data_IF_133633634083
#
_entry.id   IF_133633634083
#
_cell.length_a   1.000
_cell.length_b   1.000
_cell.length_c   1.000
_cell.angle_alpha   90.00
_cell.angle_beta   90.00
_cell.angle_gamma   90.00
#
_symmetry.space_group_name_H-M   'P 1'
#
loop_
_entity.id
_entity.type
_entity.pdbx_description
1 polymer ?
#
# COMPACT_ATOMS: atom_id res chain seq x y z
N UNK A 1 -59.62 -16.85 9.20
CA UNK A 1 -59.19 -16.90 10.69
C UNK A 1 -57.38 -16.56 10.95
N UNK A 2 -57.50 -15.30 12.41
CA UNK A 2 -57.71 -15.32 13.40
C UNK A 2 -56.59 -16.65 14.07
N UNK A 3 -55.75 -16.28 15.09
CA UNK A 3 -55.26 -15.04 15.22
C UNK A 3 -53.93 -15.30 16.58
N UNK A 4 -53.37 -14.71 17.13
CA UNK A 4 -52.70 -14.63 17.83
C UNK A 4 -52.17 -15.57 19.08
N UNK A 5 -50.91 -15.74 19.37
CA UNK A 5 -50.42 -14.92 20.49
C UNK A 5 -48.94 -15.11 20.71
N UNK A 6 -47.81 -14.06 21.36
CA UNK A 6 -48.03 -12.55 21.75
C UNK A 6 -46.86 -12.59 22.77
N UNK A 7 -45.75 -11.40 22.79
CA UNK A 7 -45.14 -11.04 24.07
C UNK A 7 -44.21 -12.04 24.77
N UNK A 8 -43.06 -10.92 25.24
CA UNK A 8 -42.85 -9.62 25.74
C UNK A 8 -41.21 -9.70 25.51
N UNK A 9 -40.45 -8.52 26.05
CA UNK A 9 -39.30 -8.27 26.23
C UNK A 9 -38.09 -8.18 25.75
N UNK A 10 -36.84 -7.24 25.81
CA UNK A 10 -36.67 -6.37 25.99
C UNK A 10 -35.22 -5.68 25.21
N UNK A 11 -35.57 -5.16 23.80
CA UNK A 11 -35.61 -3.30 24.10
C UNK A 11 -34.01 -3.27 24.51
N UNK A 12 -33.05 -2.69 23.66
CA UNK A 12 -32.29 -1.43 23.94
C UNK A 12 -32.21 -0.98 22.20
N UNK A 13 -33.02 0.28 21.00
CA UNK A 13 -32.80 1.42 21.13
C UNK A 13 -31.42 1.07 20.28
N UNK A 14 -31.11 1.65 19.14
CA UNK A 14 -31.54 3.22 18.33
C UNK A 14 -30.22 4.39 19.00
N UNK A 15 -29.01 4.62 18.17
CA UNK A 15 -29.61 5.55 16.98
C UNK A 15 -28.14 5.53 16.05
N UNK A 16 -28.38 6.09 15.16
CA UNK A 16 -29.38 6.37 14.02
C UNK A 16 -28.54 6.92 12.60
N UNK A 17 -27.73 6.27 11.85
CA UNK A 17 -27.50 7.40 10.89
C UNK A 17 -28.04 7.55 9.96
N UNK A 18 -28.71 8.76 10.17
CA UNK A 18 -29.15 9.74 9.40
C UNK A 18 -28.32 10.44 8.84
N UNK A 19 -28.76 10.32 7.19
CA UNK A 19 -27.83 10.89 6.04
C UNK A 19 -28.75 12.73 6.05
N UNK A 20 -27.91 13.86 6.49
CA UNK A 20 -28.73 15.17 6.85
C UNK A 20 -28.40 15.80 5.22
N UNK A 21 -28.19 16.45 4.57
CA UNK A 21 -28.05 17.25 3.48
C UNK A 21 -27.12 17.73 3.36
N UNK A 22 -26.25 18.58 2.38
CA UNK A 22 -25.21 19.00 2.32
C UNK A 22 -25.74 20.75 2.29
N UNK A 23 -25.80 21.44 3.53
CA UNK A 23 -25.58 22.80 4.01
C UNK A 23 -25.84 22.77 5.54
N UNK A 24 -24.65 23.22 6.07
CA UNK A 24 -24.05 22.61 7.50
C UNK A 24 -22.76 22.93 7.74
N UNK A 25 -22.70 24.15 8.18
CA UNK A 25 -22.15 25.60 9.54
C UNK A 25 -20.50 24.54 8.64
N UNK A 26 -19.71 25.46 8.46
CA UNK A 26 -18.30 25.50 9.00
C UNK A 26 -17.64 26.36 10.04
N UNK A 27 -17.31 25.73 11.02
CA UNK A 27 -16.87 26.61 12.37
C UNK A 27 -14.76 26.63 12.25
N UNK A 28 -14.60 27.74 12.86
CA UNK A 28 -13.08 28.06 13.69
C UNK A 28 -12.84 27.14 14.62
N UNK A 29 -11.59 26.27 14.02
CA UNK A 29 -11.03 25.76 15.35
C UNK A 29 -10.18 26.31 15.94
N UNK A 30 -10.32 26.84 17.13
CA UNK A 30 -9.55 27.92 18.09
C UNK A 30 -8.27 26.74 18.95
N UNK A 31 -9.03 25.25 18.94
CA UNK A 31 -8.23 24.94 19.63
C UNK A 31 -6.65 24.06 18.55
N UNK A 32 -6.75 24.50 17.47
CA UNK A 32 -4.89 24.19 16.39
C UNK A 32 -4.15 24.90 17.35
N UNK A 33 -3.25 24.50 18.40
CA UNK A 33 -2.15 24.91 18.79
C UNK A 33 -0.54 24.77 18.38
N UNK A 34 -0.60 23.83 17.45
CA UNK A 34 0.50 23.49 17.08
C UNK A 34 0.89 23.62 15.29
N UNK A 35 -0.09 22.80 14.49
CA UNK A 35 -0.10 23.35 13.40
C UNK A 35 -1.59 24.32 12.51
N UNK A 36 -0.90 25.14 11.54
CA UNK A 36 -1.83 26.00 10.95
C UNK A 36 -2.45 25.22 9.74
N UNK A 37 -3.61 24.61 9.43
CA UNK A 37 -4.19 24.52 8.33
C UNK A 37 -3.67 26.05 7.27
N UNK A 38 -3.54 25.25 5.69
CA UNK A 38 -3.44 26.66 4.93
C UNK A 38 -4.79 27.09 4.45
N UNK A 39 -5.75 26.12 4.80
CA UNK A 39 -7.63 26.88 4.86
C UNK A 39 -7.67 27.10 6.08
N UNK A 40 -8.93 28.13 6.00
CA UNK A 40 -9.14 28.62 7.94
C UNK A 40 -10.76 27.83 7.92
N UNK A 41 -11.42 27.21 6.72
CA UNK A 41 -12.67 26.36 6.63
C UNK A 41 -12.61 25.10 7.25
N UNK A 42 -13.48 24.58 8.00
CA UNK A 42 -13.66 23.37 8.45
C UNK A 42 -14.85 22.74 8.29
N UNK A 43 -14.83 21.09 7.63
CA UNK A 43 -16.18 20.78 7.37
C UNK A 43 -16.20 19.59 8.45
N UNK A 44 -16.64 20.36 10.15
CA UNK A 44 -17.01 19.40 11.29
C UNK A 44 -17.54 18.38 11.44
N UNK A 45 -17.04 17.51 10.81
CA UNK A 45 -18.01 15.55 11.07
C UNK A 45 -16.91 15.02 12.51
N UNK A 46 -17.40 15.32 13.65
CA UNK A 46 -16.98 15.42 14.88
C UNK A 46 -17.18 13.40 14.94
N UNK A 47 -16.51 12.51 14.50
CA UNK A 47 -16.25 11.17 14.48
C UNK A 47 -16.09 11.33 16.37
N UNK A 48 -16.53 10.65 17.59
CA UNK A 48 -16.09 10.11 18.91
C UNK A 48 -15.79 8.73 19.12
N UNK A 49 -14.71 8.90 19.96
CA UNK A 49 -14.08 7.37 20.19
C UNK A 49 -13.64 7.25 21.30
N UNK A 50 -13.85 6.69 21.87
CA UNK A 50 -13.50 5.95 23.33
C UNK A 50 -12.03 5.18 23.25
N UNK A 51 -10.85 5.61 23.92
CA UNK A 51 -10.05 4.69 23.93
C UNK A 51 -9.73 3.51 25.37
N UNK A 52 -8.80 2.55 25.80
CA UNK A 52 -9.00 1.37 26.74
C UNK A 52 -9.04 2.46 27.78
N UNK A 53 -8.44 3.99 28.14
CA UNK A 53 -8.31 4.49 29.26
C UNK A 53 -10.24 4.93 29.64
N UNK A 54 -11.18 5.04 28.12
CA UNK A 54 -12.22 5.98 28.95
C UNK A 54 -12.21 7.21 28.40
N UNK A 55 -11.13 7.74 27.49
CA UNK A 55 -11.19 9.25 27.21
C UNK A 55 -11.34 9.23 25.50
N UNK A 56 -12.34 10.10 25.73
CA UNK A 56 -13.08 10.33 24.61
C UNK A 56 -11.93 11.26 23.59
N UNK A 57 -11.74 10.94 22.39
CA UNK A 57 -11.03 11.47 21.14
C UNK A 57 -11.69 12.26 20.20
N UNK A 58 -11.11 13.53 20.08
CA UNK A 58 -12.52 14.23 18.32
C UNK A 58 -11.51 14.08 17.36
N UNK A 59 -11.23 13.79 15.99
CA UNK A 59 -10.91 13.71 14.87
C UNK A 59 -11.86 15.27 14.18
N UNK A 60 -10.81 16.00 13.54
CA UNK A 60 -10.67 17.23 13.18
C UNK A 60 -10.85 16.69 11.21
N UNK A 61 -11.71 16.95 10.37
CA UNK A 61 -12.11 16.65 9.22
C UNK A 61 -11.64 18.08 8.47
N UNK A 62 -10.87 18.15 7.29
CA UNK A 62 -10.44 19.55 6.76
C UNK A 62 -10.84 19.13 5.16
N UNK A 63 -11.17 20.02 4.69
CA UNK A 63 -11.28 19.86 2.94
C UNK A 63 -10.05 18.68 2.13
N UNK A 64 -10.15 18.60 1.12
CA UNK A 64 -9.54 17.75 0.58
C UNK A 64 -8.09 18.53 -0.21
N UNK A 65 -6.90 18.56 -0.27
CA UNK A 65 -5.96 19.65 -0.41
C UNK A 65 -5.53 20.57 0.91
N UNK A 66 -6.08 20.37 2.08
CA UNK A 66 -5.48 21.11 2.91
C UNK A 66 -4.20 20.66 3.81
N UNK A 67 -3.26 21.27 3.80
CA UNK A 67 -1.86 21.58 4.22
C UNK A 67 -1.65 22.00 5.33
N UNK A 68 -0.64 21.10 6.34
CA UNK A 68 -0.29 21.82 7.68
C UNK A 68 0.79 22.67 8.18
N UNK A 69 1.08 24.20 8.09
CA UNK A 69 2.36 24.75 8.87
C UNK A 69 2.52 24.35 9.82
N UNK A 70 3.60 23.60 10.22
CA UNK A 70 4.34 23.91 12.02
C UNK A 70 4.88 24.97 12.34
N UNK A 71 4.10 25.60 13.39
CA UNK A 71 4.23 26.36 14.05
C UNK A 71 6.36 26.65 14.44
N UNK A 72 6.40 28.04 14.37
CA UNK A 72 7.75 28.15 14.71
C UNK A 72 8.16 28.60 15.92
N UNK A 73 7.87 27.75 16.86
CA UNK A 73 8.05 28.33 18.22
C UNK A 73 9.07 27.27 18.95
N UNK A 74 9.54 25.85 18.25
CA UNK A 74 10.45 25.19 18.87
C UNK A 74 10.00 24.22 19.59
N UNK A 75 8.37 23.71 19.23
CA UNK A 75 8.19 22.46 19.54
C UNK A 75 8.62 21.22 18.29
N UNK A 76 8.51 20.32 18.83
CA UNK A 76 8.73 19.06 18.20
C UNK A 76 7.25 18.29 18.20
N UNK A 77 7.06 18.24 16.62
CA UNK A 77 5.66 17.41 16.72
C UNK A 77 6.32 16.05 16.12
N UNK A 78 5.48 14.82 16.71
CA UNK A 78 5.85 13.47 16.27
C UNK A 78 4.24 13.09 15.81
N UNK A 79 3.95 13.12 14.06
CA UNK A 79 3.02 12.52 13.75
C UNK A 79 2.68 11.06 13.44
N UNK A 80 1.52 10.34 13.89
CA UNK A 80 1.13 9.32 13.25
C UNK A 80 0.09 8.85 12.78
N UNK A 81 -0.04 7.90 12.05
CA UNK A 81 -0.69 7.40 10.64
C UNK A 81 -1.76 6.14 11.00
N UNK A 82 -3.19 6.07 10.80
CA UNK A 82 -4.05 5.27 10.96
C UNK A 82 -4.76 5.00 9.66
N UNK A 83 -5.61 4.26 8.88
CA UNK A 83 -6.53 3.62 8.39
C UNK A 83 -7.70 3.82 9.22
N UNK A 84 -8.73 4.30 8.72
CA UNK A 84 -10.11 4.32 9.22
C UNK A 84 -10.37 2.82 9.84
N UNK A 85 -10.29 1.75 9.25
CA UNK A 85 -9.99 0.45 9.58
C UNK A 85 -8.95 -0.14 10.54
N UNK A 86 -7.80 0.07 10.57
CA UNK A 86 -6.81 -0.01 11.68
C UNK A 86 -6.92 0.97 12.93
N UNK A 87 -7.35 2.02 12.62
CA UNK A 87 -8.32 3.21 13.97
C UNK A 87 -9.51 2.16 14.43
N UNK A 88 -10.27 1.30 13.76
CA UNK A 88 -11.49 0.72 13.91
C UNK A 88 -11.78 -0.02 14.69
N UNK A 89 -10.25 -1.08 13.87
CA UNK A 89 -9.88 -2.41 15.08
C UNK A 89 -9.00 -2.62 15.75
N UNK A 90 -8.83 -1.64 16.74
CA UNK A 90 -7.45 -1.17 17.29
C UNK A 90 -6.65 -1.24 17.32
N UNK A 91 -6.02 -2.40 15.87
CA UNK A 91 -4.66 -2.75 15.69
C UNK A 91 -4.08 -1.55 15.53
N UNK A 92 -3.35 -1.11 16.46
CA UNK A 92 -2.31 -0.18 16.33
C UNK A 92 -1.30 -0.77 15.97
N UNK A 93 -0.73 -0.09 13.73
CA UNK A 93 0.06 -1.17 14.09
C UNK A 93 0.25 -0.61 11.93
N UNK A 94 0.54 0.58 12.44
CA UNK A 94 1.19 1.18 11.03
C UNK A 94 2.53 2.07 11.44
N UNK A 95 3.60 1.62 12.62
CA UNK A 95 4.29 2.31 12.84
C UNK A 95 5.50 2.08 11.41
N UNK A 96 5.27 2.74 9.90
CA UNK A 96 6.22 3.43 9.72
C UNK A 96 7.71 4.47 9.96
N UNK A 97 8.70 3.79 10.50
CA UNK A 97 9.85 4.37 11.12
C UNK A 97 10.25 5.49 10.49
N UNK A 98 10.66 5.11 9.36
CA UNK A 98 10.76 6.67 7.92
C UNK A 98 9.52 7.64 7.81
N UNK A 99 8.87 8.10 8.95
CA UNK A 99 7.78 8.93 9.09
C UNK A 99 7.95 9.52 10.15
N UNK A 100 9.02 9.27 11.02
CA UNK A 100 9.05 10.25 11.99
C UNK A 100 9.78 11.46 11.93
N UNK A 101 8.18 11.86 11.64
CA UNK A 101 8.65 13.48 10.80
C UNK A 101 9.01 14.22 11.92
N UNK A 102 9.62 14.47 12.50
CA UNK A 102 10.57 15.46 13.49
C UNK A 102 10.40 17.07 12.57
N UNK A 103 9.08 17.72 12.28
CA UNK A 103 9.17 19.01 12.24
C UNK A 103 9.42 19.94 13.27
N UNK A 104 10.72 19.59 13.03
CA UNK A 104 12.10 21.28 13.66
C UNK A 104 11.46 22.07 12.82
N UNK A 105 11.03 23.47 13.75
CA UNK A 105 10.36 24.71 13.17
C UNK A 105 11.12 25.32 12.64
N UNK A 106 12.42 25.10 12.03
CA UNK A 106 13.13 25.87 10.91
C UNK A 106 13.54 25.78 9.58
N UNK A 107 13.10 24.21 9.60
CA UNK A 107 13.93 23.94 7.99
C UNK A 107 12.76 22.53 7.33
N UNK A 108 11.24 22.33 7.97
CA UNK A 108 10.41 21.08 7.70
C UNK A 108 9.61 22.05 6.34
N UNK A 109 8.80 21.03 5.58
CA UNK A 109 8.08 21.56 4.39
C UNK A 109 6.93 21.33 4.84
N UNK A 110 5.85 21.70 4.92
CA UNK A 110 4.34 21.95 4.96
C UNK A 110 3.96 20.25 5.41
N UNK A 111 3.24 19.98 6.00
CA UNK A 111 2.98 18.24 6.40
C UNK A 111 1.34 18.53 5.65
N UNK A 112 1.70 17.49 4.71
CA UNK A 112 0.55 17.27 3.70
C UNK A 112 -0.25 15.50 3.65
N UNK A 113 -1.36 15.90 4.11
CA UNK A 113 -1.99 14.64 4.71
C UNK A 113 -2.55 13.89 3.59
N UNK A 114 -2.66 12.46 3.68
CA UNK A 114 -3.27 11.51 2.55
C UNK A 114 -5.05 11.28 2.69
N UNK A 115 -5.48 11.89 1.75
CA UNK A 115 -6.70 11.56 1.89
C UNK A 115 -7.97 10.76 2.29
N UNK A 116 -8.66 10.49 3.36
CA UNK A 116 -9.21 9.78 4.33
C UNK A 116 -8.39 8.65 5.08
N UNK A 117 -6.69 9.14 5.35
CA UNK A 117 -6.19 8.62 7.01
C UNK A 117 -6.16 10.25 7.65
N UNK A 118 -6.43 8.78 8.91
CA UNK A 118 -6.77 9.64 10.19
C UNK A 118 -5.13 9.71 10.58
N UNK A 119 -4.61 11.16 11.04
CA UNK A 119 -3.79 11.43 11.55
C UNK A 119 -3.28 11.94 12.95
N UNK A 120 -2.34 11.30 14.01
CA UNK A 120 -2.56 11.85 15.40
C UNK A 120 -1.21 12.99 15.62
N UNK A 121 -1.29 13.90 16.01
CA UNK A 121 0.08 15.26 16.18
C UNK A 121 0.64 14.98 17.35
N UNK A 122 1.50 14.29 18.24
CA UNK A 122 1.64 14.47 19.65
C UNK A 122 2.85 15.54 19.78
N UNK A 123 2.88 16.14 20.27
CA UNK A 123 4.15 16.98 21.17
C UNK A 123 5.07 16.35 22.13
N UNK A 124 6.33 16.26 21.73
CA UNK A 124 7.78 15.53 22.62
C UNK A 124 7.99 16.37 23.55
N UNK A 125 7.72 17.71 23.72
CA UNK A 125 8.95 18.82 24.79
C UNK A 125 7.87 18.99 26.16
N UNK A 126 6.65 18.45 26.32
CA UNK A 126 5.90 19.15 27.81
C UNK A 126 5.26 17.49 28.25
N UNK A 127 5.66 17.31 29.65
CA UNK A 127 5.13 16.60 30.17
C UNK A 127 4.14 16.64 30.57
N UNK A 128 2.93 16.85 30.03
CA UNK A 128 1.39 17.51 29.63
C UNK A 128 1.07 16.79 28.52
N UNK A 129 0.67 15.56 28.77
CA UNK A 129 0.27 14.37 27.73
C UNK A 129 -1.32 14.50 27.50
N UNK A 130 -1.57 15.79 27.01
CA UNK A 130 -2.81 16.18 27.14
C UNK A 130 -3.58 17.12 25.41
N UNK A 131 -2.73 16.94 24.85
CA UNK A 131 -3.17 17.68 23.64
C UNK A 131 -3.06 16.56 22.63
N UNK A 132 -3.35 15.45 22.75
CA UNK A 132 -3.76 14.44 21.24
C UNK A 132 -4.48 14.98 20.81
N UNK A 133 -4.20 15.49 19.37
CA UNK A 133 -4.78 15.88 18.60
C UNK A 133 -4.66 15.40 17.00
N UNK A 134 -6.02 14.66 16.67
CA UNK A 134 -6.66 13.95 15.50
C UNK A 134 -7.17 14.85 14.43
N UNK A 135 -6.25 14.09 13.12
CA UNK A 135 -7.01 15.32 12.15
C UNK A 135 -6.95 13.98 10.86
N UNK A 136 -7.82 14.85 9.71
CA UNK A 136 -8.34 14.03 8.21
C UNK A 136 -8.40 14.64 7.55
N UNK A 137 -7.76 14.73 6.37
CA UNK A 137 -8.46 15.84 5.27
C UNK A 137 -9.28 14.75 4.42
N UNK A 138 -10.49 15.04 3.87
CA UNK A 138 -11.87 14.29 3.29
C UNK A 138 -11.05 13.38 1.96
N UNK A 139 -11.62 12.46 2.13
CA UNK A 139 -11.74 11.58 1.02
C UNK A 139 -11.98 12.36 -0.28
N UNK A 140 -11.42 12.40 -1.16
CA UNK A 140 -12.53 13.31 -2.49
C UNK A 140 -13.44 12.24 -2.92
N UNK A 141 -14.82 12.77 -2.50
CA UNK A 141 -15.96 12.34 -3.93
C UNK A 141 -15.57 12.97 -5.03
N UNK A 142 -15.50 12.80 -6.04
CA UNK A 142 -14.80 13.22 -7.85
C UNK A 142 -15.51 14.55 -7.54
N UNK A 143 -14.40 15.72 -8.27
CA UNK A 143 -14.73 16.94 -8.07
C UNK A 143 -16.33 17.07 -8.83
N UNK A 144 -17.19 17.62 -8.36
CA UNK A 144 -18.32 18.27 -8.81
C UNK A 144 -18.23 19.58 -9.46
N UNK A 145 -17.74 19.68 -10.53
CA UNK A 145 -17.65 20.59 -11.59
C UNK A 145 -18.90 21.25 -11.97
N UNK A 146 -19.21 22.68 -12.16
CA UNK A 146 -20.96 23.40 -12.04
C UNK A 146 -20.77 23.51 -13.63
N UNK A 147 -21.85 23.22 -14.54
CA UNK A 147 -22.00 22.82 -15.93
C UNK A 147 -21.44 24.47 -16.50
N UNK A 148 -20.49 24.03 -17.43
CA UNK A 148 -20.27 24.48 -19.03
C UNK A 148 -21.00 24.13 -20.05
N UNK A 149 -21.25 24.60 -21.05
CA UNK A 149 -22.00 24.54 -22.42
C UNK A 149 -20.96 23.19 -23.00
N UNK A 150 -21.97 22.40 -23.58
CA UNK A 150 -21.85 21.16 -24.07
C UNK A 150 -20.37 20.77 -24.97
N UNK A 151 -19.14 20.81 -24.25
CA UNK A 151 -18.44 20.74 -25.30
C UNK A 151 -18.03 18.87 -25.54
N UNK A 152 -17.75 18.84 -27.18
CA UNK A 152 -17.62 17.43 -27.37
C UNK A 152 -16.79 16.16 -26.70
N UNK A 153 -17.61 14.98 -27.09
CA UNK A 153 -17.02 14.00 -26.34
C UNK A 153 -15.27 13.59 -26.85
N UNK A 154 -14.33 13.94 -26.02
CA UNK A 154 -13.29 13.24 -26.38
C UNK A 154 -13.28 12.30 -25.38
N UNK A 155 -12.78 10.91 -25.99
CA UNK A 155 -12.44 9.47 -24.90
C UNK A 155 -10.93 10.11 -23.59
N UNK A 156 -11.18 8.99 -23.06
CA UNK A 156 -9.87 9.61 -21.97
C UNK A 156 -8.71 9.50 -22.88
N UNK A 157 -7.97 10.18 -22.46
CA UNK A 157 -6.31 9.72 -23.02
C UNK A 157 -5.62 9.12 -22.19
N UNK A 158 -4.78 8.85 -22.39
CA UNK A 158 -3.86 7.12 -21.74
C UNK A 158 -3.37 8.13 -20.59
N UNK A 159 -2.69 7.82 -19.40
CA UNK A 159 -2.15 8.67 -18.08
C UNK A 159 -1.05 8.57 -18.39
N UNK A 160 -0.46 8.94 -18.92
CA UNK A 160 1.30 9.84 -18.83
C UNK A 160 1.85 9.03 -17.74
N UNK A 161 2.99 8.22 -18.09
CA UNK A 161 3.52 7.24 -17.02
C UNK A 161 4.23 8.71 -16.11
N UNK A 162 4.46 8.16 -14.70
CA UNK A 162 5.17 9.39 -13.62
C UNK A 162 6.52 9.28 -13.21
N UNK A 163 7.23 8.22 -14.29
CA UNK A 163 8.41 8.05 -14.41
C UNK A 163 9.33 8.81 -15.69
N UNK A 164 10.12 9.59 -15.37
CA UNK A 164 11.19 9.67 -16.60
C UNK A 164 11.91 8.38 -17.06
N UNK A 165 12.22 7.89 -16.36
CA UNK A 165 12.76 6.42 -17.25
C UNK A 165 12.04 5.38 -18.03
N UNK A 166 11.15 5.65 -18.15
CA UNK A 166 10.06 4.23 -18.61
C UNK A 166 8.79 4.98 -19.70
N UNK A 167 9.96 4.76 -20.58
CA UNK A 167 9.50 5.26 -22.45
C UNK A 167 8.43 4.60 -22.79
N UNK A 168 7.12 5.18 -23.07
CA UNK A 168 5.74 4.80 -23.94
C UNK A 168 5.82 3.37 -24.92
N UNK A 169 7.41 3.39 -25.29
CA UNK A 169 7.78 2.38 -26.46
C UNK A 169 8.26 1.35 -25.79
N UNK A 170 8.46 1.03 -24.58
CA UNK A 170 9.07 -0.31 -23.95
C UNK A 170 7.99 -0.81 -23.91
N UNK A 171 8.52 -2.27 -23.65
CA UNK A 171 8.17 -3.59 -23.23
C UNK A 171 7.48 -3.64 -21.72
N UNK A 172 7.99 -2.62 -21.59
CA UNK A 172 7.18 -2.68 -19.89
C UNK A 172 6.44 -1.24 -19.05
N UNK A 173 6.09 -0.19 -20.37
CA UNK A 173 5.36 0.38 -19.64
C UNK A 173 4.14 0.30 -19.12
N UNK A 174 3.24 -0.79 -19.80
CA UNK A 174 1.76 -1.03 -19.79
C UNK A 174 2.02 -1.46 -17.74
N UNK A 175 3.24 -2.68 -17.68
CA UNK A 175 3.33 -3.54 -16.67
C UNK A 175 3.74 -2.48 -15.60
N UNK A 176 4.62 -1.40 -15.89
CA UNK A 176 4.52 -0.76 -14.56
C UNK A 176 4.05 0.33 -14.42
N UNK A 177 2.84 0.98 -15.15
CA UNK A 177 1.61 1.55 -14.66
C UNK A 177 0.98 0.81 -13.64
N UNK A 178 0.77 -0.26 -14.39
CA UNK A 178 -0.43 -1.28 -13.45
C UNK A 178 -0.08 -1.67 -11.98
N UNK A 179 1.54 -1.78 -12.29
CA UNK A 179 2.32 -2.17 -10.67
C UNK A 179 2.42 -0.69 -9.93
N UNK A 180 2.30 0.18 -10.51
CA UNK A 180 1.93 1.37 -9.80
C UNK A 180 0.68 1.95 -9.23
N UNK A 181 -0.72 1.41 -10.07
CA UNK A 181 -2.30 1.56 -9.78
C UNK A 181 -2.37 0.37 -8.86
N UNK A 182 -1.87 -0.95 -8.85
CA UNK A 182 -2.50 -1.87 -7.94
C UNK A 182 -1.31 -1.96 -6.46
N UNK A 183 -0.78 -0.56 -6.24
CA UNK A 183 0.10 -0.20 -4.96
C UNK A 183 1.41 -1.35 -5.08
N UNK A 184 1.31 -2.25 -6.20
CA UNK A 184 3.35 -3.38 -6.05
C UNK A 184 4.16 -2.87 -5.51
N UNK A 185 3.91 -1.33 -6.30
CA UNK A 185 5.80 -0.11 -5.90
C UNK A 185 5.18 0.96 -6.72
N UNK A 186 5.92 2.14 -5.51
CA UNK A 186 6.04 3.67 -5.63
C UNK A 186 7.53 3.65 -6.61
N UNK A 187 8.00 2.95 -7.66
CA UNK A 187 9.05 3.58 -8.15
C UNK A 187 10.53 3.45 -7.17
N UNK A 188 11.32 3.93 -7.54
CA UNK A 188 13.04 4.33 -6.90
C UNK A 188 12.18 6.00 -6.35
N UNK A 189 11.65 6.43 -6.93
CA UNK A 189 11.47 7.99 -6.50
C UNK A 189 9.53 8.48 -7.14
N UNK A 190 9.54 8.99 -6.91
CA UNK A 190 8.15 9.64 -7.68
C UNK A 190 8.31 10.06 -8.88
N UNK A 191 9.53 10.05 -9.26
CA UNK A 191 9.93 10.18 -11.29
C UNK A 191 10.74 9.22 -11.76
N UNK A 192 10.99 7.99 -10.94
CA UNK A 192 12.35 7.18 -11.70
C UNK A 192 11.80 5.85 -11.32
N UNK A 193 11.05 4.63 -11.69
CA UNK A 193 11.19 3.34 -11.66
C UNK A 193 12.58 2.70 -11.78
N UNK A 194 13.30 2.68 -12.29
CA UNK A 194 15.07 2.35 -13.05
C UNK A 194 14.52 0.78 -13.34
N UNK A 195 13.99 0.97 -14.14
CA UNK A 195 13.50 -0.44 -15.05
C UNK A 195 14.80 -1.83 -15.57
N UNK A 196 16.09 -0.96 -15.58
CA UNK A 196 17.25 -1.90 -15.72
C UNK A 196 17.87 -2.29 -14.92
N UNK A 197 17.40 -1.87 -13.55
CA UNK A 197 18.12 -2.19 -12.01
C UNK A 197 18.03 -4.00 -11.92
N UNK A 198 18.71 -4.30 -11.55
CA UNK A 198 18.66 -5.63 -11.00
C UNK A 198 18.01 -5.75 -9.40
N UNK A 199 16.93 -6.27 -9.57
CA UNK A 199 16.53 -7.54 -8.48
C UNK A 199 16.62 -7.91 -7.76
N UNK A 200 16.80 -7.96 -6.18
CA UNK A 200 16.78 -9.07 -5.08
C UNK A 200 16.04 -9.80 -5.49
N UNK A 201 16.05 -10.68 -4.60
CA UNK A 201 15.12 -11.38 -4.03
C UNK A 201 14.37 -11.07 -3.16
N UNK A 202 14.70 -10.47 -2.08
CA UNK A 202 13.74 -9.05 -1.15
C UNK A 202 12.90 -8.48 -1.95
N UNK A 203 13.09 -8.00 -3.45
CA UNK A 203 12.49 -6.91 -4.05
C UNK A 203 11.55 -7.96 -4.73
N UNK A 204 11.50 -8.87 -5.31
CA UNK A 204 10.86 -9.41 -6.05
C UNK A 204 9.64 -10.64 -4.92
N UNK A 205 10.20 -10.67 -3.70
CA UNK A 205 9.07 -11.25 -2.65
C UNK A 205 8.33 -10.72 -2.56
N UNK A 206 8.86 -8.95 -2.30
CA UNK A 206 7.83 -7.95 -1.95
C UNK A 206 6.99 -7.67 -3.22
N UNK A 207 7.09 -7.62 -4.26
CA UNK A 207 6.15 -7.01 -5.51
C UNK A 207 5.21 -8.38 -5.17
N UNK A 208 5.61 -9.78 -5.31
CA UNK A 208 4.37 -10.85 -5.62
C UNK A 208 3.63 -10.80 -4.44
N UNK A 209 4.42 -10.77 -2.96
CA UNK A 209 3.31 -10.60 -1.68
C UNK A 209 2.25 -9.06 -1.81
N UNK A 210 2.22 -8.05 -2.58
CA UNK A 210 1.70 -7.03 -2.47
C UNK A 210 0.53 -7.62 -3.67
N UNK A 211 1.29 -7.99 -4.76
CA UNK A 211 0.15 -8.51 -6.28
C UNK A 211 -0.38 -9.50 -5.53
N UNK A 212 -0.55 -10.62 -4.58
CA UNK A 212 -1.32 -11.56 -3.89
C UNK A 212 -1.93 -10.80 -2.76
N UNK A 213 -2.13 -9.22 -2.62
CA UNK A 213 -2.99 -8.46 -1.46
C UNK A 213 -2.38 -8.36 -0.18
N UNK A 214 -0.76 -8.40 -0.20
CA UNK A 214 -0.29 -8.27 0.84
C UNK A 214 -0.59 -9.18 2.38
N UNK A 215 -0.90 -10.71 1.86
CA UNK A 215 -1.17 -11.82 2.85
C UNK A 215 0.14 -11.88 4.21
N UNK A 216 -1.13 -11.72 5.41
CA UNK A 216 -0.66 -12.02 6.58
C UNK A 216 -0.50 -13.08 6.83
N UNK A 217 1.43 -13.59 7.15
CA UNK A 217 1.66 -14.74 7.80
C UNK A 217 1.39 -15.14 8.96
N UNK A 218 1.09 -16.22 9.34
CA UNK A 218 1.11 -16.83 10.61
C UNK A 218 2.36 -17.20 11.43
N UNK A 219 3.37 -16.78 10.80
CA UNK A 219 4.79 -17.48 11.09
C UNK A 219 5.04 -16.14 12.29
N UNK A 220 4.97 -16.54 13.41
CA UNK A 220 5.27 -15.55 14.30
C UNK A 220 6.58 -15.30 15.35
N UNK A 221 7.81 -16.45 14.96
CA UNK A 221 9.00 -16.11 14.82
C UNK A 221 10.02 -15.95 14.04
N UNK A 222 10.62 -14.95 13.85
CA UNK A 222 11.89 -14.76 12.43
C UNK A 222 12.82 -15.57 12.23
N UNK A 223 12.38 -16.74 11.12
CA UNK A 223 13.13 -17.85 10.89
C UNK A 223 14.80 -17.95 10.48
N UNK A 224 14.76 -16.56 10.26
CA UNK A 224 15.70 -15.77 9.38
C UNK A 224 16.76 -15.92 10.62
N UNK A 225 16.75 -15.82 11.30
CA UNK A 225 17.70 -14.91 12.52
C UNK A 225 18.25 -13.49 12.82
N UNK A 226 19.34 -13.08 12.62
CA UNK A 226 19.77 -12.10 12.13
C UNK A 226 19.92 -11.19 10.76
N UNK A 227 19.74 -12.04 9.78
CA UNK A 227 20.25 -12.17 8.35
C UNK A 227 18.69 -11.17 7.69
N UNK A 228 17.73 -11.13 8.59
CA UNK A 228 16.85 -10.32 8.07
C UNK A 228 16.02 -9.83 8.85
N UNK A 229 16.10 -8.22 9.12
CA UNK A 229 15.59 -7.75 10.61
C UNK A 229 13.82 -7.37 10.73
N UNK A 230 13.41 -7.24 12.22
CA UNK A 230 11.89 -6.84 11.90
C UNK A 230 11.57 -4.96 10.96
N UNK A 231 12.39 -4.77 11.05
CA UNK A 231 12.00 -3.24 10.49
C UNK A 231 12.74 -3.01 8.88
N UNK A 232 12.85 -4.44 8.31
CA UNK A 232 13.09 -3.97 6.47
C UNK A 232 11.55 -4.24 5.95
N UNK A 233 11.72 -3.21 5.05
CA UNK A 233 10.60 -2.98 4.11
C UNK A 233 10.09 -4.81 3.51
N UNK A 234 10.76 -5.96 3.75
CA UNK A 234 10.55 -7.28 2.80
C UNK A 234 10.30 -7.66 4.25
N UNK A 235 10.04 -7.72 5.32
CA UNK A 235 10.07 -8.31 6.34
C UNK A 235 8.81 -9.33 6.37
N UNK A 236 7.20 -8.69 6.30
CA UNK A 236 6.03 -9.59 6.21
C UNK A 236 6.14 -10.54 5.49
N UNK A 237 6.77 -9.80 4.03
CA UNK A 237 6.59 -10.76 2.71
C UNK A 237 7.85 -12.04 2.75
N UNK A 238 8.95 -11.73 3.53
CA UNK A 238 9.91 -12.83 3.44
C UNK A 238 9.43 -13.99 4.42
N UNK A 239 8.31 -13.22 5.71
CA UNK A 239 7.88 -14.44 6.59
C UNK A 239 6.50 -14.99 5.96
N UNK A 240 5.92 -14.34 4.94
CA UNK A 240 5.25 -15.15 3.94
C UNK A 240 5.13 -15.81 3.10
N UNK A 241 6.61 -15.57 2.27
CA UNK A 241 7.30 -16.60 1.46
C UNK A 241 7.53 -18.11 2.06
N UNK A 242 8.41 -17.84 3.48
CA UNK A 242 8.52 -18.66 4.07
C UNK A 242 7.51 -19.31 4.57
N UNK A 243 6.43 -19.34 5.10
CA UNK A 243 4.73 -19.82 5.16
C UNK A 243 4.70 -20.91 3.57
N UNK A 244 5.10 -20.01 2.66
CA UNK A 244 4.78 -20.99 1.34
C UNK A 244 5.64 -21.86 0.72
N UNK A 245 6.53 -21.77 1.39
CA UNK A 245 7.99 -22.64 0.84
C UNK A 245 8.82 -22.24 0.21
N UNK A 246 8.61 -20.98 -0.44
CA UNK A 246 9.37 -20.60 -1.32
C UNK A 246 10.63 -20.08 -1.45
N UNK A 247 11.22 -19.90 0.31
CA UNK A 247 12.71 -19.48 0.77
C UNK A 247 12.58 -20.46 1.85
N UNK A 248 13.82 -20.77 2.60
CA UNK A 248 14.08 -21.26 3.66
C UNK A 248 14.80 -20.45 4.76
N UNK A 249 15.47 -20.87 5.90
CA UNK A 249 16.16 -20.48 6.90
C UNK A 249 17.15 -19.86 6.62
N UNK A 250 17.56 -20.02 5.21
CA UNK A 250 19.19 -19.87 4.63
C UNK A 250 19.10 -18.07 3.45
N UNK A 251 17.70 -18.16 3.16
CA UNK A 251 17.54 -16.54 2.90
C UNK A 251 18.50 -15.42 2.84
N UNK A 252 19.07 -14.96 1.62
CA UNK A 252 19.87 -13.96 1.83
C UNK A 252 19.51 -12.66 0.98
N UNK A 253 18.31 -11.53 1.18
CA UNK A 253 17.56 -10.64 0.92
C UNK A 253 18.18 -10.05 -0.42
N UNK A 254 19.43 -10.02 0.24
CA UNK A 254 20.57 -9.14 -1.00
C UNK A 254 20.82 -9.67 -2.13
N UNK A 255 20.88 -11.29 -2.56
CA UNK A 255 20.97 -11.95 -3.11
C UNK A 255 20.43 -11.39 -4.65
N UNK A 256 21.01 -11.50 -6.04
CA UNK A 256 20.53 -10.69 -6.89
C UNK A 256 19.54 -12.03 -8.00
N UNK A 257 18.01 -11.94 -7.82
CA UNK A 257 17.37 -12.82 -8.23
C UNK A 257 17.53 -13.68 -9.47
N UNK A 258 17.46 -14.87 -9.87
CA UNK A 258 17.29 -15.03 -11.31
C UNK A 258 16.19 -15.29 -11.71
N UNK A 259 15.97 -15.37 -13.32
CA UNK A 259 15.01 -16.34 -13.70
C UNK A 259 14.62 -16.88 -13.66
N UNK A 260 14.87 -18.13 -13.26
CA UNK A 260 14.21 -19.47 -12.72
C UNK A 260 14.01 -19.00 -11.76
N UNK A 261 14.49 -18.40 -10.39
CA UNK A 261 14.40 -18.32 -9.29
C UNK A 261 13.10 -17.52 -8.90
N UNK A 262 12.86 -16.35 -10.02
CA UNK A 262 11.63 -15.38 -9.96
C UNK A 262 10.21 -16.02 -10.35
N UNK A 263 10.32 -16.70 -11.70
CA UNK A 263 9.25 -17.86 -12.13
C UNK A 263 8.73 -18.90 -11.14
N UNK A 264 10.11 -19.07 -10.45
CA UNK A 264 9.92 -20.44 -9.11
C UNK A 264 8.64 -19.97 -7.84
N UNK A 265 9.03 -18.56 -7.71
CA UNK A 265 8.28 -17.76 -6.44
C UNK A 265 7.20 -17.46 -6.85
N UNK A 266 6.90 -17.37 -8.28
CA UNK A 266 5.02 -16.97 -8.57
C UNK A 266 4.26 -18.34 -8.73
N UNK A 267 5.27 -19.13 -9.22
CA UNK A 267 4.65 -20.93 -9.65
C UNK A 267 4.11 -21.27 -7.82
N UNK A 268 5.07 -20.75 -7.08
CA UNK A 268 4.89 -21.38 -5.43
C UNK A 268 3.79 -20.89 -5.34
N UNK A 269 3.38 -19.26 -5.19
CA UNK A 269 2.10 -18.31 -5.29
C UNK A 269 0.84 -18.65 -5.82
N UNK A 270 1.15 -19.14 -6.78
CA UNK A 270 0.39 -20.38 -7.85
C UNK A 270 -0.47 -21.58 -7.04
N UNK A 271 0.38 -22.17 -6.38
CA UNK A 271 -0.05 -23.13 -5.73
C UNK A 271 0.63 -24.54 -5.90
N UNK A 272 1.69 -24.15 -6.97
CA UNK A 272 2.59 -25.43 -7.32
C UNK A 272 2.45 -25.90 -8.49
N UNK A 273 1.25 -25.56 -9.31
CA UNK A 273 0.84 -27.00 -10.36
C UNK A 273 1.44 -27.47 -11.29
N UNK A 274 1.14 -28.53 -11.43
CA UNK A 274 2.07 -29.55 -12.24
C UNK A 274 1.78 -30.47 -13.36
N UNK A 275 0.77 -29.81 -14.08
CA UNK A 275 0.22 -30.47 -15.36
C UNK A 275 0.51 -29.87 -16.67
N UNK A 276 1.47 -28.65 -16.94
CA UNK A 276 2.03 -27.94 -17.57
C UNK A 276 2.96 -28.96 -17.97
N UNK A 277 2.87 -29.07 -19.31
CA UNK A 277 3.60 -29.99 -20.65
C UNK A 277 4.90 -29.39 -20.57
N UNK A 278 5.91 -29.69 -20.82
CA UNK A 278 7.51 -29.21 -20.71
C UNK A 278 7.65 -28.79 -21.75
N UNK A 279 8.35 -27.46 -21.47
CA UNK A 279 8.77 -26.49 -22.31
C UNK A 279 10.11 -26.51 -23.15
N UNK A 280 10.02 -26.12 -24.64
CA UNK A 280 11.05 -26.65 -25.52
C UNK A 280 12.32 -25.81 -25.58
N UNK A 281 12.64 -25.59 -23.98
CA UNK A 281 14.05 -24.34 -23.78
C UNK A 281 15.52 -26.01 -23.83
N UNK A 282 16.40 -25.20 -24.57
CA UNK A 282 17.27 -26.61 -24.43
C UNK A 282 18.08 -26.21 -23.16
N UNK A 283 18.67 -24.85 -22.85
CA UNK A 283 19.17 -24.72 -21.48
C UNK A 283 18.24 -25.09 -19.99
N UNK A 284 16.75 -25.08 -20.17
CA UNK A 284 16.42 -26.36 -18.50
C UNK A 284 16.21 -27.51 -18.69
N UNK A 285 17.05 -28.19 -17.81
CA UNK A 285 17.19 -29.49 -17.82
C UNK A 285 15.90 -30.03 -17.42
N UNK A 286 15.50 -31.30 -17.72
CA UNK A 286 14.32 -31.87 -16.87
C UNK A 286 13.59 -32.20 -15.94
N UNK A 287 15.10 -32.81 -15.11
CA UNK A 287 15.34 -32.75 -13.39
C UNK A 287 15.78 -31.52 -12.93
N UNK A 288 15.71 -30.50 -13.36
CA UNK A 288 16.31 -29.07 -12.47
C UNK A 288 14.88 -28.62 -11.31
N UNK A 289 15.13 -28.74 -10.71
CA UNK A 289 13.88 -27.87 -9.47
C UNK A 289 13.03 -27.07 -10.00
N UNK A 290 13.29 -26.46 -10.54
CA UNK A 290 12.49 -24.77 -11.41
C UNK A 290 12.08 -25.56 -12.72
N UNK A 291 12.05 -26.86 -13.29
CA UNK A 291 11.63 -26.89 -14.38
C UNK A 291 10.10 -27.05 -14.87
N UNK A 292 9.77 -27.18 -13.37
CA UNK A 292 7.85 -27.49 -13.11
C UNK A 292 7.50 -25.93 -13.73
N UNK A 293 7.93 -25.30 -12.56
CA UNK A 293 7.33 -23.63 -12.21
C UNK A 293 8.15 -23.48 -13.68
N UNK A 294 8.93 -23.37 -14.88
CA UNK A 294 9.34 -23.09 -15.96
C UNK A 294 8.28 -23.51 -17.13
N UNK A 295 7.79 -24.41 -16.89
CA UNK A 295 6.60 -25.17 -17.44
C UNK A 295 4.66 -24.90 -17.75
N UNK A 296 5.26 -24.39 -16.23
CA UNK A 296 3.89 -23.26 -15.79
C UNK A 296 3.75 -22.35 -16.26
N UNK A 297 5.19 -21.38 -16.01
CA UNK A 297 4.89 -19.51 -16.55
C UNK A 297 5.06 -19.84 -18.01
N UNK A 298 5.21 -21.01 -19.24
CA UNK A 298 5.28 -20.73 -20.58
C UNK A 298 3.70 -20.74 -20.61
N UNK A 299 3.19 -21.91 -20.24
CA UNK A 299 1.72 -22.58 -20.37
C UNK A 299 0.94 -21.41 -19.79
N UNK A 300 1.08 -20.54 -18.62
CA UNK A 300 0.32 -19.02 -18.59
C UNK A 300 0.84 -17.92 -19.21
N UNK A 301 1.67 -17.77 -20.26
CA UNK A 301 2.06 -16.64 -20.73
C UNK A 301 2.86 -15.56 -20.17
N UNK A 302 3.01 -16.09 -18.89
CA UNK A 302 4.23 -14.98 -18.08
C UNK A 302 5.67 -15.01 -18.99
N UNK A 303 5.93 -15.91 -19.88
CA UNK A 303 7.40 -15.75 -20.38
C UNK A 303 7.37 -16.46 -21.39
N UNK A 304 7.35 -16.13 -22.87
CA UNK A 304 7.99 -16.90 -23.66
C UNK A 304 9.50 -17.19 -23.92
N UNK A 305 10.04 -17.18 -23.07
CA UNK A 305 11.83 -17.33 -22.91
C UNK A 305 12.70 -15.86 -23.22
N UNK A 306 14.04 -16.30 -23.40
CA UNK A 306 14.72 -15.26 -23.86
C UNK A 306 15.20 -15.36 -24.92
N UNK A 307 14.75 -16.57 -25.69
CA UNK A 307 14.23 -16.67 -27.01
C UNK A 307 13.33 -18.04 -27.27
N UNK A 308 13.19 -18.32 -29.16
CA UNK A 308 11.95 -19.51 -28.50
C UNK A 308 12.39 -20.97 -28.20
N UNK A 309 14.15 -20.91 -28.22
CA UNK A 309 14.61 -22.49 -27.21
C UNK A 309 15.63 -22.39 -26.32
N UNK A 310 15.87 -20.95 -25.58
CA UNK A 310 16.42 -20.72 -24.52
C UNK A 310 15.62 -19.58 -23.38
N UNK A 311 15.52 -20.24 -21.97
CA UNK A 311 15.07 -19.69 -21.26
C UNK A 311 16.06 -18.58 -20.42
N UNK A 312 17.51 -18.99 -19.86
CA UNK A 312 18.19 -18.55 -19.84
C UNK A 312 17.93 -18.49 -17.75
N UNK A 313 18.22 -19.50 -17.27
CA UNK A 313 17.41 -19.50 -15.82
C UNK A 313 18.84 -18.82 -15.02
N UNK A 314 19.64 -18.73 -14.88
CA UNK A 314 21.09 -18.07 -14.51
C UNK A 314 20.89 -17.08 -14.76
N UNK A 315 20.37 -15.97 -15.44
CA UNK A 315 20.11 -14.79 -16.09
C UNK A 315 19.86 -13.88 -14.71
N UNK A 316 20.17 -12.58 -14.34
CA UNK A 316 19.88 -12.26 -13.02
C UNK A 316 18.70 -11.19 -14.05
N UNK A 317 17.52 -11.30 -13.49
CA UNK A 317 16.06 -10.23 -13.23
C UNK A 317 16.01 -8.59 -13.24
N UNK A 318 15.74 -7.74 -14.30
CA UNK A 318 15.55 -6.47 -13.76
C UNK A 318 14.35 -6.27 -13.31
N UNK A 319 14.14 -4.96 -12.61
CA UNK A 319 13.07 -4.60 -12.21
C UNK A 319 12.13 -4.53 -13.16
N UNK A 320 12.11 -3.97 -14.77
CA UNK A 320 10.85 -3.86 -15.27
C UNK A 320 11.13 -5.51 -16.15
N UNK A 321 11.72 -6.47 -15.96
CA UNK A 321 11.44 -8.21 -16.25
C UNK A 321 10.40 -8.77 -15.37
N UNK A 322 10.57 -7.81 -13.88
CA UNK A 322 9.53 -8.35 -12.78
C UNK A 322 8.10 -8.10 -13.02
N UNK A 323 8.19 -6.50 -13.34
CA UNK A 323 6.67 -5.99 -13.40
C UNK A 323 6.18 -6.76 -14.71
N UNK A 324 6.63 -7.30 -15.53
CA UNK A 324 6.48 -8.16 -16.71
C UNK A 324 5.32 -8.67 -16.39
N UNK A 325 6.39 -10.01 -15.75
CA UNK A 325 5.99 -11.46 -15.35
C UNK A 325 4.81 -11.16 -14.77
N UNK A 326 4.66 -10.59 -13.80
CA UNK A 326 3.40 -10.31 -12.56
C UNK A 326 2.14 -9.81 -13.17
N UNK A 327 2.36 -8.88 -14.45
CA UNK A 327 1.10 -8.39 -15.16
C UNK A 327 0.58 -9.35 -16.13
N UNK A 328 1.32 -10.16 -16.80
CA UNK A 328 1.19 -11.31 -17.54
C UNK A 328 0.34 -12.29 -16.74
N UNK A 329 0.79 -12.51 -15.48
CA UNK A 329 -0.03 -13.54 -14.39
C UNK A 329 -1.03 -13.11 -13.92
N UNK A 330 -1.09 -11.89 -13.67
CA UNK A 330 -2.34 -11.48 -12.75
C UNK A 330 -3.29 -10.33 -13.25
N UNK A 331 -3.06 -9.79 -14.44
CA UNK A 331 -3.51 -8.62 -15.28
C UNK A 331 -3.80 -9.18 -17.01
N UNK A 332 -3.30 -9.86 -17.65
CA UNK A 332 -3.63 -10.36 -18.83
C UNK A 332 -4.02 -11.23 -18.90
#
# INVERSE_FOLDING_TARGET
MKKLVTMFLTLVLCVGAICVPASAYYTEVTEMTYVTPSNSSIGTTTCTRTDEGGKTHTVYIFPAGTTFDCRSDGTVLMIYAWTLESLNNRTAGYFNSGYAYLANSYDSPDFVPEPGVVYLLEETNTMDFAQDMYIMVEGGASQSETPEEPEETTEPEPSASPFGDVAESAYYYDPVLWAVEEGITTGRSATSFAPNDTCTEANILTFLWRAYGEPASKTTENPFGTAVNTGSYYYDAALWAYEQGMIDETFDPNTACTRSQAVYFMWVAAGSPDDAAAASFTDVAADASYADAVNWAVAQGVTTGRTASTFAPDDTCTRGNIVTFLYRDLAE
#
